data_IF_842818311831
#
_entry.id   IF_842818311831
#
_cell.length_a   1.000
_cell.length_b   1.000
_cell.length_c   1.000
_cell.angle_alpha   90.00
_cell.angle_beta   90.00
_cell.angle_gamma   90.00
#
_symmetry.space_group_name_H-M   'P 1'
#
loop_
_entity.id
_entity.type
_entity.pdbx_description
1 polymer ?
#
# COMPACT_ATOMS: atom_id res chain seq x y z
N UNK A 1 6.88 15.58 16.21
CA UNK A 1 6.09 14.12 16.65
C UNK A 1 5.16 13.82 15.10
N UNK A 2 5.96 13.17 14.29
CA UNK A 2 4.67 12.58 13.41
C UNK A 2 3.78 11.77 13.68
N UNK A 3 2.49 13.12 14.01
CA UNK A 3 0.95 11.77 14.21
C UNK A 3 1.09 10.73 13.51
N UNK A 4 1.28 9.34 14.25
CA UNK A 4 1.49 8.35 13.79
C UNK A 4 -0.21 7.60 13.10
N UNK A 5 -0.51 8.23 11.89
CA UNK A 5 -2.17 8.48 11.37
C UNK A 5 -2.18 7.01 10.88
N UNK A 6 -3.58 6.55 10.82
CA UNK A 6 -4.01 5.10 10.18
C UNK A 6 -3.36 5.18 8.64
N UNK A 7 -3.82 6.62 8.25
CA UNK A 7 -3.48 6.78 6.49
C UNK A 7 -2.23 6.79 6.54
N UNK A 8 -1.11 7.06 6.61
CA UNK A 8 0.02 7.15 7.10
C UNK A 8 0.95 5.35 7.13
N UNK A 9 -0.11 5.29 7.74
CA UNK A 9 0.47 3.29 8.43
C UNK A 9 -0.55 2.42 6.87
N UNK A 10 -1.27 2.70 6.29
CA UNK A 10 -1.50 2.52 4.84
C UNK A 10 -0.76 2.94 3.94
N UNK A 11 -0.07 3.76 3.72
CA UNK A 11 0.58 4.38 2.98
C UNK A 11 2.10 3.61 2.84
N UNK A 12 2.39 3.38 4.56
CA UNK A 12 3.63 2.48 4.19
C UNK A 12 3.82 0.65 4.19
N UNK A 13 2.30 0.42 4.07
CA UNK A 13 1.79 -1.19 3.96
C UNK A 13 1.67 -1.18 2.52
N UNK A 14 1.20 -0.14 1.69
CA UNK A 14 1.09 -0.07 -0.02
C UNK A 14 2.50 0.00 -0.68
N UNK A 15 3.23 0.70 0.18
CA UNK A 15 4.52 0.43 -0.48
C UNK A 15 5.24 -0.59 0.01
N UNK A 16 5.18 -1.70 0.90
CA UNK A 16 5.98 -2.62 0.84
C UNK A 16 5.89 -3.47 -0.66
N UNK A 17 4.49 -3.33 -0.77
CA UNK A 17 4.01 -4.30 -1.80
C UNK A 17 4.40 -3.64 -3.54
N UNK A 18 4.25 -2.63 -3.27
CA UNK A 18 4.68 -1.49 -4.88
C UNK A 18 6.73 -1.50 -4.94
N UNK A 19 6.97 -3.13 -5.39
CA UNK A 19 7.84 -3.13 -5.53
C UNK A 19 9.81 -2.40 -5.02
N UNK A 20 10.72 -2.90 -5.67
CA UNK A 20 12.09 -2.12 -4.99
C UNK A 20 12.08 -0.83 -6.20
N UNK A 21 11.77 0.18 -5.47
CA UNK A 21 11.83 1.40 -6.27
C UNK A 21 13.46 2.02 -6.05
N UNK A 22 14.49 1.81 -7.08
CA UNK A 22 15.37 1.90 -7.27
C UNK A 22 15.51 3.46 -7.22
N UNK A 23 14.49 4.04 -8.04
CA UNK A 23 14.65 5.23 -8.84
C UNK A 23 13.88 6.71 -8.36
N UNK A 24 12.54 6.49 -7.56
CA UNK A 24 12.29 7.26 -7.09
C UNK A 24 10.80 6.81 -5.97
N UNK A 25 10.65 7.41 -4.86
CA UNK A 25 9.57 7.40 -3.79
C UNK A 25 8.42 7.80 -4.78
N UNK A 26 7.35 7.25 -5.19
CA UNK A 26 6.05 7.62 -5.74
C UNK A 26 5.68 8.11 -4.32
N UNK A 27 4.89 9.65 -4.56
CA UNK A 27 4.34 10.07 -3.43
C UNK A 27 2.97 8.82 -3.45
N UNK A 28 1.90 8.71 -2.71
CA UNK A 28 0.98 8.17 -2.51
C UNK A 28 -0.15 9.04 -2.31
N UNK A 29 -1.15 8.67 -2.69
CA UNK A 29 -2.08 9.67 -2.47
C UNK A 29 -3.34 8.61 -1.99
N UNK A 30 -4.76 9.28 -1.89
CA UNK A 30 -6.09 8.69 -1.56
C UNK A 30 -6.74 8.20 -2.59
N UNK A 31 -6.13 9.15 -3.87
CA UNK A 31 -6.44 8.74 -5.12
C UNK A 31 -5.52 8.13 -5.89
N UNK A 32 -4.88 7.34 -5.47
CA UNK A 32 -3.61 6.45 -5.91
C UNK A 32 -4.16 5.18 -6.89
N UNK A 33 -4.47 4.63 -7.45
CA UNK A 33 -4.83 3.49 -7.94
C UNK A 33 -4.08 2.24 -8.30
N UNK A 34 -4.14 1.22 -7.84
CA UNK A 34 -2.90 0.19 -7.35
C UNK A 34 -3.18 -0.66 -8.68
N UNK A 35 -4.25 -0.49 -9.83
CA UNK A 35 -3.64 -1.56 -10.67
C UNK A 35 -3.06 0.01 -12.04
N UNK A 36 -3.58 0.51 -11.77
CA UNK A 36 -2.91 1.72 -13.13
C UNK A 36 -1.39 2.43 -12.58
N UNK A 37 -1.86 3.10 -11.34
CA UNK A 37 -0.97 3.64 -11.18
C UNK A 37 0.45 3.10 -10.76
N UNK A 38 0.12 2.23 -9.63
CA UNK A 38 1.13 1.39 -9.20
C UNK A 38 1.18 -0.13 -9.73
N UNK A 39 0.69 -0.45 -10.57
CA UNK A 39 0.59 -1.69 -11.55
C UNK A 39 0.87 -2.86 -10.83
N UNK A 40 0.30 -2.90 -9.97
CA UNK A 40 0.34 -4.28 -9.13
C UNK A 40 -0.35 -5.01 -9.37
N UNK A 41 0.12 -6.58 -10.05
CA UNK A 41 -0.43 -7.80 -10.27
C UNK A 41 -0.65 -8.20 -9.55
N UNK A 42 -1.69 -9.09 -10.27
CA UNK A 42 -3.07 -9.70 -9.26
C UNK A 42 -2.40 -10.35 -8.19
N UNK A 43 -1.45 -11.03 -8.00
CA UNK A 43 -0.56 -11.86 -6.51
C UNK A 43 -0.02 -11.00 -5.91
N UNK A 44 0.26 -9.88 -6.19
CA UNK A 44 0.82 -8.37 -5.24
C UNK A 44 -0.44 -8.04 -4.79
N UNK A 45 -1.62 -7.55 -5.69
CA UNK A 45 -2.69 -7.24 -4.69
C UNK A 45 -3.11 -8.05 -4.26
N UNK A 46 -3.58 -9.28 -4.42
CA UNK A 46 -3.44 -10.63 -3.43
C UNK A 46 -3.39 -10.17 -2.21
N UNK A 47 -2.05 -10.09 -2.32
CA UNK A 47 -0.88 -10.17 -0.89
C UNK A 47 -0.93 -8.78 -0.19
N UNK A 48 -1.40 -7.62 -0.65
CA UNK A 48 -1.47 -6.66 -0.35
C UNK A 48 -2.86 -6.85 0.48
N UNK A 49 -4.08 -7.25 0.03
CA UNK A 49 -5.15 -7.03 0.52
C UNK A 49 -5.28 -7.95 2.01
N UNK A 50 -4.59 -9.39 1.86
CA UNK A 50 -4.41 -10.02 2.90
C UNK A 50 -3.82 -9.68 3.99
N UNK A 51 -2.91 -8.93 3.89
CA UNK A 51 -2.00 -7.88 4.91
C UNK A 51 -2.71 -6.92 5.05
N UNK A 52 -3.56 -6.51 4.81
CA UNK A 52 -4.63 -5.15 4.67
C UNK A 52 -5.14 -5.40 6.05
N UNK A 53 -5.89 -6.55 5.77
CA UNK A 53 -6.88 -7.28 6.14
C UNK A 53 -6.88 -7.78 7.60
N UNK A 54 -5.63 -8.15 7.66
CA UNK A 54 -4.49 -8.56 8.60
C UNK A 54 -4.29 -7.94 9.67
N UNK A 55 -3.28 -6.67 9.14
CA UNK A 55 -2.66 -5.87 9.99
C UNK A 55 -3.93 -4.67 10.63
N UNK A 56 -4.75 -4.69 9.97
CA UNK A 56 -5.59 -3.37 10.39
C UNK A 56 -7.16 -4.35 10.97
N UNK A 57 -7.02 -5.65 11.16
CA UNK A 57 -8.00 -6.50 11.58
C UNK A 57 -9.41 -6.03 10.97
N UNK A 58 -9.83 -5.79 9.49
CA UNK A 58 -10.97 -5.57 8.88
C UNK A 58 -11.22 -6.91 8.49
N UNK A 59 -12.59 -7.09 8.93
CA UNK A 59 -13.16 -8.14 8.01
C UNK A 59 -13.24 -8.22 6.68
N UNK A 60 -12.88 -9.52 6.20
CA UNK A 60 -13.01 -9.97 4.72
C UNK A 60 -14.04 -10.07 4.20
#
# INVERSE_FOLDING_TARGET
MVSDTLEQRIYELVRSHDGIYLFKKKELTPSTDLDSDLRLEDDEALALMDDFFTTFNVDK
#
